data_IF_651158463444
#
_entry.id   IF_651158463444
#
_cell.length_a   1.000
_cell.length_b   1.000
_cell.length_c   1.000
_cell.angle_alpha   90.00
_cell.angle_beta   90.00
_cell.angle_gamma   90.00
#
_symmetry.space_group_name_H-M   'P 1'
#
loop_
_entity.id
_entity.type
_entity.pdbx_description
1 polymer ?
#
# COMPACT_ATOMS: atom_id res chain seq x y z
N UNK A 1 -5.87 4.11 -16.19
CA UNK A 1 -5.34 4.88 -15.26
C UNK A 1 -4.04 3.94 -15.10
N UNK A 2 -2.72 3.83 -15.38
CA UNK A 2 -1.78 2.93 -15.58
C UNK A 2 -1.46 2.06 -14.55
N UNK A 3 -1.27 2.91 -13.48
CA UNK A 3 -0.65 2.23 -11.98
C UNK A 3 -1.86 1.41 -11.14
N UNK A 4 -3.11 2.16 -11.43
CA UNK A 4 -4.28 1.41 -10.76
C UNK A 4 -4.45 0.36 -11.48
N UNK A 5 -4.54 -0.32 -12.39
CA UNK A 5 -4.65 -1.20 -13.30
C UNK A 5 -3.16 -2.34 -12.77
N UNK A 6 -2.32 -1.55 -12.86
CA UNK A 6 -1.22 -2.32 -12.32
C UNK A 6 -1.41 -3.14 -10.81
N UNK A 7 -1.86 -2.55 -10.09
CA UNK A 7 -2.37 -2.76 -8.63
C UNK A 7 -2.88 -3.67 -8.45
N UNK A 8 -4.09 -3.87 -9.49
CA UNK A 8 -5.36 -4.54 -9.45
C UNK A 8 -4.60 -6.11 -10.06
N UNK A 9 -3.89 -5.85 -10.78
CA UNK A 9 -3.15 -7.08 -11.57
C UNK A 9 -2.57 -7.89 -10.65
N UNK A 10 -1.30 -7.47 -10.13
CA UNK A 10 -0.32 -7.96 -9.09
C UNK A 10 -1.33 -8.11 -7.69
N UNK A 11 -2.09 -7.54 -7.52
CA UNK A 11 -2.83 -8.09 -6.16
C UNK A 11 -4.29 -9.24 -6.60
N UNK A 12 -3.83 -9.46 -7.95
CA UNK A 12 -5.01 -10.27 -8.41
C UNK A 12 -4.12 -12.08 -8.38
N UNK A 13 -3.00 -11.39 -8.61
CA UNK A 13 -1.78 -12.77 -8.93
C UNK A 13 -1.56 -13.16 -7.32
N UNK A 14 -1.38 -12.22 -6.79
CA UNK A 14 -0.89 -12.39 -4.65
C UNK A 14 -2.28 -13.24 -4.51
N UNK A 15 -3.57 -13.00 -4.49
CA UNK A 15 -4.77 -13.49 -4.18
C UNK A 15 -5.42 -14.85 -4.25
N UNK A 16 -4.47 -15.42 -5.46
CA UNK A 16 -4.51 -16.57 -6.26
C UNK A 16 -3.76 -17.79 -5.42
N UNK A 17 -2.98 -17.06 -4.42
CA UNK A 17 -1.88 -17.82 -3.42
C UNK A 17 -2.05 -17.73 -2.37
N UNK A 18 -2.50 -16.73 -1.53
CA UNK A 18 -2.66 -15.85 -0.46
C UNK A 18 -4.11 -16.79 0.16
N UNK A 19 -3.55 -17.15 1.69
CA UNK A 19 -4.55 -17.77 2.64
C UNK A 19 -5.03 -16.73 3.05
N UNK A 20 -4.39 -15.64 3.51
CA UNK A 20 -4.51 -14.19 4.34
C UNK A 20 -5.08 -13.48 3.58
N UNK A 21 -6.43 -13.12 4.18
CA UNK A 21 -6.68 -10.94 3.84
C UNK A 21 -5.94 -10.75 2.97
N UNK A 22 -6.84 -9.49 1.90
CA UNK A 22 -6.00 -8.49 1.35
C UNK A 22 -6.52 -7.48 2.06
N UNK A 23 -5.27 -6.38 2.71
CA UNK A 23 -5.57 -5.39 3.38
C UNK A 23 -5.17 -3.80 2.42
N UNK A 24 -5.88 -3.47 1.95
CA UNK A 24 -5.89 -1.72 0.82
C UNK A 24 -5.55 -0.65 2.13
N UNK A 25 -4.16 0.08 1.89
CA UNK A 25 -3.92 0.84 2.58
C UNK A 25 -4.21 2.07 1.78
N UNK A 26 -4.52 3.25 2.24
CA UNK A 26 -4.44 4.50 1.33
C UNK A 26 -4.29 5.42 2.56
N UNK A 27 -3.18 6.51 1.74
CA UNK A 27 -2.56 7.34 2.52
C UNK A 27 -3.32 9.09 1.73
N UNK A 28 -3.61 9.67 2.57
CA UNK A 28 -4.54 10.86 2.05
C UNK A 28 -3.37 12.00 2.86
N UNK A 29 -3.78 13.23 2.17
CA UNK A 29 -3.11 14.78 2.48
C UNK A 29 -3.95 14.95 2.95
N UNK A 30 -4.09 15.57 4.65
CA UNK A 30 -5.43 16.25 5.62
C UNK A 30 -5.99 17.12 4.64
N UNK A 31 -5.76 17.47 3.47
CA UNK A 31 -6.31 18.90 3.18
C UNK A 31 -7.16 18.30 2.04
N UNK A 32 -7.86 17.12 1.73
CA UNK A 32 -8.79 16.61 0.47
C UNK A 32 -10.07 16.13 1.58
N UNK A 33 -10.75 16.45 0.89
CA UNK A 33 -12.36 15.32 1.44
C UNK A 33 -12.43 13.97 1.22
N UNK A 34 -13.57 13.38 1.83
CA UNK A 34 -13.42 11.74 1.59
C UNK A 34 -14.01 11.66 0.27
N UNK A 35 -13.00 11.07 -0.56
CA UNK A 35 -13.51 10.78 -2.28
C UNK A 35 -12.71 8.94 -2.27
N UNK A 36 -14.34 8.66 -1.92
CA UNK A 36 -14.49 7.02 -1.96
C UNK A 36 -13.39 6.33 -3.14
N UNK A 37 -12.55 5.89 -3.15
CA UNK A 37 -11.60 5.53 -4.23
C UNK A 37 -12.46 4.69 -5.27
N UNK A 38 -12.53 4.98 -6.34
CA UNK A 38 -13.32 4.06 -7.46
C UNK A 38 -12.13 3.09 -7.92
N UNK A 39 -10.97 2.94 -7.28
CA UNK A 39 -10.22 2.13 -7.54
C UNK A 39 -9.74 0.85 -6.54
N UNK A 40 -10.77 1.05 -4.83
CA UNK A 40 -10.96 0.27 -4.29
C UNK A 40 -12.18 -0.35 -4.16
N UNK A 41 -13.36 0.52 -4.85
CA UNK A 41 -14.66 0.05 -5.21
C UNK A 41 -14.40 -1.27 -6.82
N UNK A 42 -13.47 -1.07 -7.36
CA UNK A 42 -12.95 -2.30 -8.75
C UNK A 42 -12.19 -3.25 -8.16
N UNK A 43 -11.59 -2.87 -6.97
CA UNK A 43 -10.93 -4.00 -6.12
C UNK A 43 -11.64 -4.43 -5.35
N UNK A 44 -12.53 -4.13 -4.76
CA UNK A 44 -14.06 -5.26 -3.98
C UNK A 44 -14.71 -5.72 -4.95
N UNK A 45 -14.68 -5.09 -5.85
CA UNK A 45 -15.86 -6.03 -6.78
C UNK A 45 -14.95 -7.54 -8.06
N UNK A 46 -13.96 -6.77 -8.01
CA UNK A 46 -12.45 -7.98 -8.45
C UNK A 46 -12.65 -9.09 -8.01
N UNK A 47 -12.52 -8.92 -6.69
CA UNK A 47 -12.42 -10.10 -5.48
C UNK A 47 -13.60 -10.62 -4.81
N UNK A 48 -14.69 -10.36 -5.32
CA UNK A 48 -15.99 -10.68 -4.96
C UNK A 48 -16.29 -10.71 -3.64
N UNK A 49 -15.66 -9.53 -2.80
CA UNK A 49 -16.10 -8.87 -1.46
C UNK A 49 -15.03 -10.03 -0.80
N UNK A 50 -14.29 -11.03 -0.85
CA UNK A 50 -13.71 -11.73 -0.04
C UNK A 50 -12.49 -10.97 0.41
N UNK A 51 -12.36 -10.97 1.48
CA UNK A 51 -11.90 -10.23 2.86
C UNK A 51 -10.68 -8.83 2.27
N UNK A 52 -10.99 -8.28 1.77
CA UNK A 52 -10.45 -6.55 1.31
C UNK A 52 -11.35 -5.71 2.11
N UNK A 53 -10.07 -5.36 3.29
CA UNK A 53 -10.20 -4.23 4.21
C UNK A 53 -9.67 -3.00 3.81
N UNK A 54 -10.40 -2.06 3.51
CA UNK A 54 -9.46 -0.58 3.22
C UNK A 54 -9.57 -0.18 5.02
N UNK A 55 -8.26 0.77 5.05
CA UNK A 55 -7.58 1.14 5.84
C UNK A 55 -7.02 2.84 5.21
N UNK A 56 -7.86 3.85 5.89
CA UNK A 56 -7.15 5.07 5.45
C UNK A 56 -6.01 5.92 6.76
N UNK A 57 -5.13 6.03 5.89
CA UNK A 57 -4.00 7.09 6.65
C UNK A 57 -4.00 8.37 6.45
N UNK A 58 -3.69 9.22 7.04
CA UNK A 58 -2.38 10.75 7.12
C UNK A 58 -1.59 10.21 6.59
N UNK A 59 -1.23 11.39 5.37
CA UNK A 59 0.16 11.54 5.02
C UNK A 59 1.42 11.02 5.84
N UNK A 60 1.25 10.82 7.25
CA UNK A 60 2.58 10.70 7.70
C UNK A 60 3.24 8.85 7.91
N UNK A 61 3.83 8.89 7.32
CA UNK A 61 4.94 7.76 7.37
C UNK A 61 4.22 6.05 8.48
N UNK A 62 4.42 7.00 9.68
CA UNK A 62 4.94 6.38 10.67
C UNK A 62 3.54 5.40 11.01
N UNK A 63 2.25 6.17 10.69
CA UNK A 63 1.15 5.38 11.18
C UNK A 63 0.99 4.24 10.53
N UNK A 64 1.38 4.04 8.84
CA UNK A 64 1.56 3.23 8.24
C UNK A 64 2.54 2.25 8.73
N UNK A 65 3.96 2.69 9.25
CA UNK A 65 4.88 1.35 9.72
C UNK A 65 4.37 0.73 10.79
N UNK A 66 3.65 2.18 12.04
CA UNK A 66 3.36 1.39 12.89
C UNK A 66 2.08 0.29 12.87
N UNK A 67 0.90 0.64 12.21
CA UNK A 67 -0.04 -0.10 11.80
C UNK A 67 0.77 -1.92 11.55
N UNK A 68 1.55 -1.38 10.07
CA UNK A 68 2.15 -2.98 9.45
C UNK A 68 3.17 -3.64 10.52
N UNK A 69 4.04 -2.87 11.33
CA UNK A 69 4.26 -3.66 12.79
C UNK A 69 4.00 -4.37 13.88
N UNK A 70 2.76 -3.60 14.26
CA UNK A 70 1.65 -4.41 14.94
C UNK A 70 0.78 -5.69 14.32
N UNK A 71 0.33 -5.34 13.13
CA UNK A 71 -0.72 -6.62 12.54
C UNK A 71 0.19 -7.29 12.10
N UNK A 72 1.18 -7.70 12.27
CA UNK A 72 1.80 -8.86 11.59
C UNK A 72 1.95 -8.85 9.68
N UNK A 73 2.02 -7.83 9.21
CA UNK A 73 1.54 -8.11 7.99
C UNK A 73 2.73 -9.23 7.22
N UNK A 74 2.35 -9.44 6.26
CA UNK A 74 3.25 -10.81 6.06
C UNK A 74 3.51 -10.13 4.44
N UNK A 75 3.34 -9.51 3.85
CA UNK A 75 4.30 -8.84 2.56
C UNK A 75 3.02 -6.98 2.61
N UNK A 76 3.96 -5.93 2.83
CA UNK A 76 3.73 -4.70 2.27
C UNK A 76 3.85 -4.62 0.38
N UNK A 77 2.74 -4.56 -0.23
CA UNK A 77 2.56 -3.91 -1.55
C UNK A 77 2.65 -2.49 -1.89
N UNK A 78 3.45 -2.32 -3.14
CA UNK A 78 3.41 -0.61 -3.12
C UNK A 78 3.77 -0.36 -4.36
N UNK A 79 3.10 0.48 -5.26
CA UNK A 79 3.28 0.99 -6.44
C UNK A 79 4.27 2.09 -6.46
N UNK A 80 5.45 2.21 -7.15
CA UNK A 80 6.23 3.28 -7.13
C UNK A 80 5.48 4.19 -8.30
N UNK A 81 5.46 5.52 -8.14
CA UNK A 81 4.70 6.68 -8.77
C UNK A 81 5.99 6.90 -10.15
N UNK A 82 5.50 7.24 -11.69
CA UNK A 82 6.22 7.58 -12.32
C UNK A 82 7.23 8.83 -12.03
N UNK A 83 8.00 9.17 -13.45
CA UNK A 83 9.18 10.69 -13.68
C UNK A 83 9.00 11.76 -12.21
N UNK A 84 7.33 11.50 -11.12
CA UNK A 84 7.83 12.65 -10.22
C UNK A 84 7.54 12.02 -9.06
N UNK A 85 8.59 12.72 -8.29
CA UNK A 85 9.10 11.51 -6.84
C UNK A 85 7.91 11.99 -5.83
N UNK A 86 6.58 11.01 -5.61
CA UNK A 86 5.60 11.17 -4.93
C UNK A 86 6.03 10.54 -3.40
N UNK A 87 4.90 10.53 -2.61
CA UNK A 87 4.48 10.23 -1.41
C UNK A 87 5.23 8.62 -1.51
N UNK A 88 5.29 7.73 -2.12
CA UNK A 88 5.87 6.29 -2.07
C UNK A 88 7.74 6.92 -2.25
N UNK A 89 7.89 7.30 -2.98
CA UNK A 89 9.47 7.78 -2.96
C UNK A 89 10.06 8.40 -1.79
N UNK A 90 9.25 9.16 -1.20
CA UNK A 90 10.02 10.04 0.51
C UNK A 90 9.19 8.54 1.07
N UNK A 91 8.26 7.68 1.07
CA UNK A 91 8.48 6.63 2.09
C UNK A 91 9.24 5.76 2.04
N UNK A 92 9.51 5.05 0.71
CA UNK A 92 10.58 4.02 0.62
C UNK A 92 12.11 4.65 1.06
N UNK A 93 12.46 5.82 0.67
CA UNK A 93 13.43 7.22 1.55
C UNK A 93 13.73 6.67 2.66
N UNK A 94 12.55 7.06 3.79
CA UNK A 94 12.18 7.18 5.12
C UNK A 94 12.37 6.10 5.90
N UNK A 95 12.26 4.50 4.99
CA UNK A 95 12.54 3.17 5.00
C UNK A 95 13.87 2.26 5.10
N UNK A 96 14.25 2.84 3.70
CA UNK A 96 15.89 2.42 3.18
C UNK A 96 16.95 2.84 3.65
N UNK A 97 16.92 4.56 3.86
CA UNK A 97 17.81 5.09 3.88
C UNK A 97 17.48 6.52 5.16
N UNK A 98 18.15 7.23 5.87
CA UNK A 98 19.97 7.10 5.68
C UNK A 98 20.58 6.85 7.08
N UNK A 99 21.42 5.34 7.37
CA UNK A 99 22.59 5.04 7.88
C UNK A 99 21.89 4.82 9.58
N UNK A 100 22.25 3.69 9.64
CA UNK A 100 22.28 2.46 11.22
C UNK A 100 20.89 2.28 11.88
N UNK A 101 19.47 2.37 11.59
CA UNK A 101 18.24 2.27 12.31
C UNK A 101 17.88 0.72 11.68
N UNK A 102 17.59 0.06 12.29
CA UNK A 102 16.76 -1.23 11.80
C UNK A 102 15.90 -0.48 11.06
N UNK A 103 15.38 -1.26 10.11
CA UNK A 103 14.21 -1.20 9.44
C UNK A 103 12.98 -0.86 9.68
N UNK A 104 12.26 0.35 10.66
CA UNK A 104 11.32 0.61 10.91
C UNK A 104 9.91 -0.46 10.80
N UNK A 105 10.15 -0.67 9.48
CA UNK A 105 9.33 -1.64 8.50
C UNK A 105 9.57 -3.13 8.70
N UNK A 106 8.87 -3.70 9.82
CA UNK A 106 8.64 -4.74 10.07
C UNK A 106 8.51 -6.30 9.43
N UNK A 107 8.20 -5.72 8.22
CA UNK A 107 7.30 -6.78 6.96
C UNK A 107 7.89 -6.57 5.74
N UNK A 108 8.28 -8.00 5.00
CA UNK A 108 8.48 -7.78 3.67
C UNK A 108 8.05 -6.35 2.67
N UNK A 109 8.93 -5.96 2.01
CA UNK A 109 8.46 -4.92 0.98
C UNK A 109 8.38 -5.41 -0.81
N UNK A 110 7.46 -5.33 -1.14
CA UNK A 110 7.35 -5.19 -2.83
C UNK A 110 7.17 -4.05 -3.17
N UNK A 111 8.27 -3.70 -4.43
CA UNK A 111 8.28 -2.13 -4.78
C UNK A 111 7.94 -2.64 -6.11
N UNK A 112 6.47 -2.14 -7.17
CA UNK A 112 6.50 -2.60 -8.27
C UNK A 112 6.54 -0.74 -8.82
N UNK A 113 6.62 -0.85 -10.31
CA UNK A 113 6.30 0.45 -10.78
C UNK A 113 7.44 0.31 -12.36
N UNK A 114 7.00 1.45 -13.33
CA UNK A 114 8.06 1.21 -14.04
C UNK A 114 8.36 2.88 -14.29
#
# INVERSE_FOLDING_TARGET
NTLDDYNIEITKDLSRKALSPIKFFKVRKRSTLHTTNEVVKRLKSTYNGKNVVEYEFEESSDALINFVSKNKIGLLCMGRGGKKKGWTDKFISEIIGTNNEISKLKAPLLIYGR
#
